data_IF_986024293869
#
_entry.id   IF_986024293869
#
_cell.length_a   1.000
_cell.length_b   1.000
_cell.length_c   1.000
_cell.angle_alpha   90.00
_cell.angle_beta   90.00
_cell.angle_gamma   90.00
#
_symmetry.space_group_name_H-M   'P 1'
#
loop_
_entity.id
_entity.type
_entity.pdbx_description
1 polymer ?
#
# COMPACT_ATOMS: atom_id res chain seq x y z
N UNK A 1 11.09 6.14 -3.02
CA UNK A 1 11.22 5.37 -2.48
C UNK A 1 12.56 4.85 -1.50
N UNK A 2 12.43 5.26 -0.20
CA UNK A 2 13.04 6.52 0.23
C UNK A 2 13.85 6.38 1.71
N UNK A 3 14.64 6.90 2.18
CA UNK A 3 15.23 6.99 3.70
C UNK A 3 14.29 6.94 4.81
N UNK A 4 12.87 7.16 4.16
CA UNK A 4 11.91 6.92 5.09
C UNK A 4 11.48 5.47 5.31
N UNK A 5 11.29 4.76 4.04
CA UNK A 5 11.27 3.26 3.95
C UNK A 5 12.05 2.70 4.73
N UNK A 6 13.88 3.00 4.92
CA UNK A 6 14.79 2.12 5.25
C UNK A 6 14.43 2.68 7.04
N UNK A 7 13.99 3.25 7.41
CA UNK A 7 13.47 4.05 8.83
C UNK A 7 12.26 2.69 9.07
N UNK A 8 11.40 2.93 8.38
CA UNK A 8 10.41 1.62 9.02
C UNK A 8 10.58 0.21 9.21
N UNK A 9 11.54 -0.05 7.97
CA UNK A 9 12.35 -1.27 7.31
C UNK A 9 13.38 -1.58 9.00
N UNK A 10 14.21 -0.10 9.82
CA UNK A 10 14.96 -0.05 11.00
C UNK A 10 13.85 -0.72 12.15
N UNK A 11 12.75 0.08 11.97
CA UNK A 11 11.75 0.28 13.10
C UNK A 11 11.12 -0.89 13.24
N UNK A 12 10.90 -2.30 12.24
CA UNK A 12 10.37 -3.51 12.47
C UNK A 12 11.56 -4.36 12.85
N UNK A 13 12.63 -4.26 12.36
CA UNK A 13 13.85 -5.41 12.56
C UNK A 13 13.87 -4.99 14.27
N UNK A 14 14.13 -3.57 15.21
CA UNK A 14 14.24 -3.67 16.25
C UNK A 14 13.39 -4.37 17.14
N UNK A 15 12.11 -4.01 16.63
CA UNK A 15 10.62 -4.86 17.34
C UNK A 15 10.63 -6.59 16.99
N UNK A 16 11.38 -6.95 16.19
CA UNK A 16 11.49 -8.49 15.17
C UNK A 16 10.05 -9.21 14.80
N UNK A 17 9.61 -7.72 14.46
CA UNK A 17 8.15 -7.63 13.22
C UNK A 17 8.04 -8.19 12.41
N UNK A 18 9.20 -8.05 11.55
CA UNK A 18 9.56 -8.53 10.53
C UNK A 18 10.06 -10.14 10.36
N UNK A 19 9.69 -10.84 11.03
CA UNK A 19 9.70 -12.29 11.67
C UNK A 19 9.20 -12.76 12.21
N UNK A 20 7.56 -11.87 12.42
CA UNK A 20 6.42 -12.36 12.65
C UNK A 20 5.55 -13.03 11.82
N UNK A 21 4.42 -13.59 12.48
CA UNK A 21 3.77 -14.27 11.52
C UNK A 21 2.80 -13.05 10.48
N UNK A 22 2.92 -13.14 9.44
CA UNK A 22 2.13 -11.94 8.42
C UNK A 22 1.34 -12.20 8.70
N UNK A 23 0.08 -13.33 8.51
CA UNK A 23 -1.54 -13.92 8.64
C UNK A 23 -1.99 -12.19 9.96
N UNK A 24 -1.01 -11.41 10.82
CA UNK A 24 -1.60 -10.96 11.54
C UNK A 24 -1.26 -9.44 10.77
N UNK A 25 0.08 -9.22 10.12
CA UNK A 25 0.32 -8.01 9.50
C UNK A 25 -1.13 -8.17 8.19
N UNK A 26 -1.65 -8.75 7.84
CA UNK A 26 -2.85 -8.95 6.87
C UNK A 26 -4.29 -8.17 7.53
N UNK A 27 -4.00 -8.71 8.51
CA UNK A 27 -5.40 -8.19 9.62
C UNK A 27 -5.26 -6.75 9.88
N UNK A 28 -3.94 -6.23 9.95
CA UNK A 28 -3.81 -5.02 10.19
C UNK A 28 -4.08 -4.09 9.18
N UNK A 29 -3.62 -4.57 8.05
CA UNK A 29 -3.99 -4.00 6.48
C UNK A 29 -5.20 -3.52 6.25
N UNK A 30 -6.17 -4.89 6.92
CA UNK A 30 -7.52 -4.54 6.68
C UNK A 30 -8.18 -3.64 7.75
N UNK A 31 -7.57 -3.46 8.82
CA UNK A 31 -8.07 -2.41 9.38
C UNK A 31 -7.77 -0.84 9.06
N UNK A 32 -6.31 -0.69 8.23
CA UNK A 32 -6.11 0.57 7.76
C UNK A 32 -6.73 0.92 6.31
N UNK A 33 -7.16 -0.14 5.72
CA UNK A 33 -7.69 0.03 4.84
C UNK A 33 -9.58 0.33 4.39
N UNK A 34 -10.37 -0.42 5.81
CA UNK A 34 -11.33 0.15 7.27
C UNK A 34 -11.71 1.67 7.35
N UNK A 35 -10.49 1.66 7.87
CA UNK A 35 -10.15 3.44 8.48
C UNK A 35 -10.56 4.12 7.47
N UNK A 36 -8.97 3.78 6.35
CA UNK A 36 -9.58 4.96 5.07
C UNK A 36 -10.94 5.13 4.63
N UNK A 37 -11.13 4.01 4.09
CA UNK A 37 -12.46 3.90 3.23
C UNK A 37 -13.46 4.99 4.26
N UNK A 38 -13.47 4.85 5.13
CA UNK A 38 -14.14 5.77 6.79
C UNK A 38 -14.00 6.60 6.69
N UNK A 39 -12.62 7.53 6.58
CA UNK A 39 -12.44 8.85 5.97
C UNK A 39 -12.37 9.43 4.88
N UNK A 40 -12.63 8.75 4.05
CA UNK A 40 -12.71 9.56 2.78
C UNK A 40 -14.44 9.29 2.01
N UNK A 41 -15.34 8.09 3.26
CA UNK A 41 -16.78 8.24 2.98
C UNK A 41 -17.14 9.93 3.52
N UNK A 42 -16.60 10.04 4.92
CA UNK A 42 -16.80 11.44 5.93
C UNK A 42 -15.74 12.58 5.47
N UNK A 43 -15.40 12.29 4.51
CA UNK A 43 -14.32 13.56 3.86
C UNK A 43 -12.94 14.19 4.32
N UNK A 44 -12.71 13.81 5.72
CA UNK A 44 -11.72 13.46 6.58
C UNK A 44 -10.44 13.44 6.31
N UNK A 45 -9.86 14.37 6.03
CA UNK A 45 -8.17 14.61 5.45
C UNK A 45 -7.41 14.26 6.07
N UNK A 46 -7.68 14.46 7.64
CA UNK A 46 -6.86 14.11 8.28
C UNK A 46 -6.28 12.68 8.39
N UNK A 47 -7.90 11.79 8.74
CA UNK A 47 -7.75 10.67 8.95
C UNK A 47 -7.30 9.56 7.46
N UNK A 48 -7.61 10.57 6.57
CA UNK A 48 -7.07 9.68 4.60
C UNK A 48 -5.89 10.00 4.57
N UNK A 49 -4.81 11.00 5.48
CA UNK A 49 -3.75 10.92 5.09
C UNK A 49 -2.92 10.04 6.29
N UNK A 50 -3.62 9.70 7.60
CA UNK A 50 -2.87 8.91 8.72
C UNK A 50 -3.07 7.37 7.66
N UNK A 51 -3.98 7.02 7.33
CA UNK A 51 -4.40 5.74 6.84
C UNK A 51 -3.64 5.25 5.19
N UNK A 52 -3.45 6.46 4.37
CA UNK A 52 -2.23 6.67 3.71
C UNK A 52 -1.70 6.04 4.14
N UNK A 53 -0.76 6.57 4.84
CA UNK A 53 0.75 6.28 6.07
C UNK A 53 1.16 4.69 6.11
N UNK A 54 -0.01 4.79 7.06
CA UNK A 54 -0.06 3.28 7.59
C UNK A 54 -0.26 2.17 6.81
N UNK A 55 -1.28 2.27 5.52
CA UNK A 55 -0.98 1.01 5.24
C UNK A 55 0.02 1.29 4.34
N UNK A 56 1.14 2.11 4.11
CA UNK A 56 2.56 1.84 3.70
C UNK A 56 3.26 1.20 4.30
N UNK A 57 3.04 1.99 5.73
CA UNK A 57 3.81 1.24 6.71
C UNK A 57 4.17 -0.44 6.50
N UNK A 58 2.39 -0.34 6.68
CA UNK A 58 1.75 -2.02 6.90
C UNK A 58 2.12 -2.67 5.82
N UNK A 59 2.45 -2.58 4.29
CA UNK A 59 2.71 -3.09 3.14
C UNK A 59 4.17 -2.86 3.32
N UNK A 60 5.47 -2.64 3.56
CA UNK A 60 6.64 -2.47 3.87
C UNK A 60 6.66 -3.51 4.84
N UNK A 61 6.31 -3.58 5.74
CA UNK A 61 6.75 -4.51 6.82
C UNK A 61 6.32 -6.03 6.43
N UNK A 62 4.91 -6.05 5.83
CA UNK A 62 4.55 -7.12 4.98
C UNK A 62 5.25 -7.93 4.09
N UNK A 63 5.82 -6.78 3.21
CA UNK A 63 7.01 -7.60 2.14
C UNK A 63 8.30 -7.84 2.80
N UNK A 64 8.67 -7.47 3.64
CA UNK A 64 9.67 -8.03 4.63
C UNK A 64 9.75 -9.10 5.29
N UNK A 65 8.15 -9.56 5.83
CA UNK A 65 8.04 -11.26 6.42
C UNK A 65 7.68 -11.65 5.30
N UNK A 66 7.21 -11.65 3.68
CA UNK A 66 7.20 -12.55 3.05
C UNK A 66 8.34 -12.42 2.13
N UNK A 67 9.75 -11.82 2.42
CA UNK A 67 11.48 -11.97 2.05
C UNK A 67 11.16 -11.06 0.63
N UNK A 68 10.49 -10.41 0.27
CA UNK A 68 10.62 -9.21 -0.76
C UNK A 68 11.50 -8.00 -0.33
N UNK A 69 11.58 -7.20 -0.96
CA UNK A 69 11.71 -5.61 -0.99
C UNK A 69 10.74 -5.31 -1.76
N UNK A 70 10.22 -4.04 -0.55
CA UNK A 70 8.75 -3.33 -1.38
C UNK A 70 8.92 -2.23 -2.20
N UNK A 71 10.33 -1.96 -2.76
CA UNK A 71 10.78 -1.55 -3.94
C UNK A 71 10.65 -2.25 -5.32
N UNK A 72 11.08 -3.16 -5.18
CA UNK A 72 10.68 -4.39 -5.98
C UNK A 72 9.27 -4.82 -6.47
N UNK A 73 8.38 -5.22 -5.65
CA UNK A 73 6.93 -4.58 -5.59
C UNK A 73 6.53 -3.42 -6.45
N UNK A 74 6.43 -2.52 -5.75
CA UNK A 74 6.79 -0.98 -6.59
C UNK A 74 6.83 -0.87 -8.08
N UNK A 75 8.39 -1.21 -8.30
CA UNK A 75 8.59 -1.36 -9.76
C UNK A 75 8.35 -1.87 -10.26
N UNK A 76 7.57 -3.85 -10.20
CA UNK A 76 7.25 -4.38 -11.27
C UNK A 76 5.84 -4.14 -11.58
N UNK A 77 4.80 -3.07 -9.77
CA UNK A 77 3.35 -2.50 -10.38
C UNK A 77 3.18 -1.24 -11.37
N UNK A 78 4.60 -0.68 -11.01
CA UNK A 78 4.80 0.50 -12.09
C UNK A 78 4.91 0.27 -13.55
N UNK A 79 6.30 -0.77 -13.85
CA UNK A 79 6.08 -1.27 -14.99
C UNK A 79 4.53 -1.68 -15.63
N UNK A 80 4.35 -2.17 -15.07
CA UNK A 80 2.28 -2.91 -15.65
C UNK A 80 1.64 -1.60 -16.15
N UNK A 81 1.90 -0.68 -14.97
CA UNK A 81 0.90 0.63 -15.16
C UNK A 81 1.63 1.91 -16.14
N UNK A 82 2.49 1.92 -16.10
CA UNK A 82 3.51 3.38 -16.86
C UNK A 82 2.91 3.20 -18.53
N UNK A 83 2.58 1.50 -18.93
CA UNK A 83 2.21 1.47 -20.57
C UNK A 83 0.69 1.31 -21.19
N UNK A 84 0.39 1.55 -19.59
CA UNK A 84 -1.19 1.45 -19.77
C UNK A 84 -2.00 2.78 -20.52
N UNK A 85 -3.23 2.41 -21.79
CA UNK A 85 -3.64 3.32 -22.19
C UNK A 85 -4.97 3.49 -21.53
N UNK A 86 -6.13 4.19 -22.01
CA UNK A 86 -7.70 4.17 -21.46
C UNK A 86 -7.83 5.68 -21.11
N UNK A 87 -9.24 5.48 -20.85
CA UNK A 87 -9.88 6.88 -19.81
C UNK A 87 -10.53 6.78 -18.58
N UNK A 88 -10.99 7.77 -17.92
CA UNK A 88 -11.73 7.48 -16.83
C UNK A 88 -13.56 7.59 -17.51
N UNK A 89 -13.76 6.35 -16.77
CA UNK A 89 -15.60 6.38 -16.93
C UNK A 89 -15.95 6.60 -15.68
N UNK A 90 -17.01 7.28 -15.69
CA UNK A 90 -17.79 7.17 -14.23
C UNK A 90 -16.41 7.14 -12.75
N UNK A 91 -15.29 8.10 -12.92
CA UNK A 91 -14.36 8.02 -12.09
C UNK A 91 -13.61 6.83 -11.98
N UNK A 92 -13.68 5.54 -12.83
CA UNK A 92 -12.77 4.79 -12.53
C UNK A 92 -11.99 4.61 -13.86
N UNK A 93 -10.46 4.40 -13.79
CA UNK A 93 -9.93 4.25 -14.90
C UNK A 93 -10.31 3.18 -15.73
N UNK A 94 -10.79 2.93 -17.10
CA UNK A 94 -10.75 2.05 -17.89
C UNK A 94 -9.68 1.59 -19.02
N UNK A 95 -9.59 0.43 -19.04
CA UNK A 95 -7.91 0.12 -20.08
C UNK A 95 -8.60 0.29 -21.19
N UNK A 96 -8.30 0.57 -22.37
CA UNK A 96 -8.46 1.04 -23.96
C UNK A 96 -8.81 -0.43 -24.55
N UNK A 97 -8.21 -1.46 -24.27
CA UNK A 97 -8.49 -3.11 -24.12
C UNK A 97 -10.31 -3.26 -23.85
N UNK A 98 -10.47 -2.55 -22.84
CA UNK A 98 -12.12 -2.62 -21.94
C UNK A 98 -12.89 -2.11 -22.81
N UNK A 99 -13.10 -0.90 -23.50
CA UNK A 99 -13.93 0.38 -24.23
C UNK A 99 -14.58 -0.32 -25.39
N UNK A 100 -14.60 -1.71 -25.46
CA UNK A 100 -15.12 -2.43 -26.48
C UNK A 100 -16.06 -1.11 -27.49
#
# INVERSE_FOLDING_TARGET
MTELTRKIEVWAIDRNLHNADSKAQISKLTEEIGELASGVNKGNKDVIKDSIGDAYVVLTILAMQQKVDVRDCIDMAYQEIKGRTGRIVNGIYVKESDLK
#
